data_IF_587256751563
#
_entry.id   IF_587256751563
#
_cell.length_a   1.000
_cell.length_b   1.000
_cell.length_c   1.000
_cell.angle_alpha   90.00
_cell.angle_beta   90.00
_cell.angle_gamma   90.00
#
_symmetry.space_group_name_H-M   'P 1'
#
loop_
_entity.id
_entity.type
_entity.pdbx_description
1 polymer ?
#
# COMPACT_ATOMS: atom_id res chain seq x y z
N UNK A 1 -27.52 15.80 4.49
CA UNK A 1 -25.74 16.14 4.90
C UNK A 1 -24.98 14.82 4.64
N UNK A 2 -25.26 13.52 5.55
CA UNK A 2 -24.99 12.39 5.37
C UNK A 2 -24.61 11.57 4.16
N UNK A 3 -26.07 12.26 3.27
CA UNK A 3 -26.23 11.50 1.64
C UNK A 3 -24.82 12.32 1.01
N UNK A 4 -24.90 13.56 1.12
CA UNK A 4 -24.08 14.30 0.55
C UNK A 4 -22.11 14.19 0.87
N UNK A 5 -22.09 13.86 2.23
CA UNK A 5 -21.00 13.28 2.88
C UNK A 5 -20.48 11.62 2.19
N UNK A 6 -21.40 10.94 2.27
CA UNK A 6 -21.27 9.77 1.62
C UNK A 6 -20.60 10.00 0.53
N UNK A 7 -21.78 10.19 -0.25
CA UNK A 7 -21.21 10.46 -2.01
C UNK A 7 -19.76 11.25 -2.36
N UNK A 8 -19.84 12.40 -1.75
CA UNK A 8 -18.32 13.07 -1.46
C UNK A 8 -17.26 11.61 -1.07
N UNK A 9 -17.36 11.14 -0.04
CA UNK A 9 -16.40 10.19 0.07
C UNK A 9 -16.12 8.98 -0.97
N UNK A 10 -17.60 8.44 -1.61
CA UNK A 10 -17.21 7.53 -2.86
C UNK A 10 -16.38 8.59 -3.77
N UNK A 11 -16.36 9.81 -3.75
CA UNK A 11 -15.74 10.57 -4.84
C UNK A 11 -14.23 10.69 -4.78
N UNK A 12 -14.26 10.81 -3.59
CA UNK A 12 -12.74 10.62 -3.16
C UNK A 12 -11.88 9.57 -3.25
N UNK A 13 -12.76 7.75 -3.01
CA UNK A 13 -12.10 6.75 -2.75
C UNK A 13 -11.76 6.53 -4.31
N UNK A 14 -12.81 6.45 -4.90
CA UNK A 14 -12.82 6.46 -6.65
C UNK A 14 -11.96 6.93 -7.57
N UNK A 15 -11.77 8.55 -7.23
CA UNK A 15 -11.20 9.28 -8.12
C UNK A 15 -9.69 10.05 -7.56
N UNK A 16 -9.97 10.50 -6.40
CA UNK A 16 -8.92 11.46 -5.56
C UNK A 16 -8.25 10.51 -4.98
N UNK A 17 -8.69 9.15 -4.42
CA UNK A 17 -7.39 8.14 -4.15
C UNK A 17 -6.23 7.88 -4.66
N UNK A 18 -6.81 7.70 -6.64
CA UNK A 18 -6.36 7.16 -7.51
C UNK A 18 -5.61 8.00 -8.37
N UNK A 19 -5.49 9.64 -8.17
CA UNK A 19 -4.49 10.41 -8.51
C UNK A 19 -3.43 10.49 -7.62
N UNK A 20 -3.58 10.62 -6.45
CA UNK A 20 -2.74 10.39 -5.05
C UNK A 20 -1.63 9.51 -5.13
N UNK A 21 -2.48 7.97 -5.80
CA UNK A 21 -1.43 6.83 -5.76
C UNK A 21 -0.58 7.11 -7.29
N UNK A 22 -1.23 7.49 -7.85
CA UNK A 22 -0.43 7.48 -9.53
C UNK A 22 0.68 8.15 -9.48
N UNK A 23 0.63 9.70 -8.66
CA UNK A 23 1.87 10.75 -7.91
C UNK A 23 2.46 10.51 -7.44
N UNK A 24 1.98 8.94 -6.38
CA UNK A 24 2.97 8.59 -5.27
C UNK A 24 4.26 7.32 -6.16
N UNK A 25 3.14 6.72 -7.10
CA UNK A 25 4.01 5.83 -8.21
C UNK A 25 4.86 6.56 -8.92
N UNK A 26 4.73 7.60 -9.48
CA UNK A 26 5.52 8.13 -10.56
C UNK A 26 6.96 8.92 -9.42
N UNK A 27 6.63 9.28 -8.24
CA UNK A 27 8.10 9.55 -7.36
C UNK A 27 8.30 8.23 -6.79
N UNK A 28 8.01 7.65 -6.47
CA UNK A 28 8.42 6.01 -6.17
C UNK A 28 9.44 5.70 -7.10
N UNK A 29 8.81 5.71 -7.98
CA UNK A 29 9.62 4.88 -9.31
C UNK A 29 10.68 5.36 -10.11
N UNK A 30 10.43 6.49 -9.90
CA UNK A 30 11.90 8.07 -9.95
C UNK A 30 13.21 7.73 -8.89
N UNK A 31 12.41 8.00 -7.52
CA UNK A 31 13.71 7.69 -6.70
C UNK A 31 14.09 6.15 -6.54
N UNK A 32 13.85 5.26 -6.95
CA UNK A 32 13.90 3.84 -7.19
C UNK A 32 15.20 3.95 -8.14
N UNK A 33 14.51 4.32 -9.54
CA UNK A 33 15.67 4.05 -10.66
C UNK A 33 16.76 4.85 -10.42
N UNK A 34 16.64 5.96 -9.64
CA UNK A 34 17.99 7.03 -9.55
C UNK A 34 18.83 5.92 -8.67
N UNK A 35 18.05 5.20 -7.26
CA UNK A 35 18.92 4.48 -6.50
C UNK A 35 19.43 3.02 -7.09
N UNK A 36 18.89 2.84 -8.01
CA UNK A 36 19.28 1.64 -8.65
C UNK A 36 20.66 2.07 -9.67
N UNK A 37 20.25 3.32 -10.38
CA UNK A 37 21.24 4.16 -11.49
C UNK A 37 22.87 3.90 -10.07
N UNK A 38 22.18 4.57 -8.92
CA UNK A 38 23.62 5.06 -8.39
C UNK A 38 23.95 3.65 -7.27
N UNK A 39 23.49 2.27 -7.62
CA UNK A 39 23.72 1.56 -6.91
C UNK A 39 23.91 1.66 -5.39
N UNK A 40 22.86 2.05 -4.54
CA UNK A 40 22.33 2.56 -3.52
C UNK A 40 21.17 2.00 -3.36
N UNK A 41 20.19 1.50 -4.31
CA UNK A 41 18.99 0.90 -3.78
C UNK A 41 18.90 -0.60 -2.70
N UNK A 42 18.12 -0.54 -1.73
CA UNK A 42 18.36 -1.20 -0.68
C UNK A 42 18.36 -2.31 -0.68
N UNK A 43 19.50 -3.68 -0.02
CA UNK A 43 19.84 -4.78 -0.37
C UNK A 43 19.09 -5.54 1.06
N UNK A 44 18.98 -4.69 2.10
CA UNK A 44 18.10 -5.27 3.77
C UNK A 44 17.23 -4.58 4.50
N UNK A 45 17.48 -4.58 5.73
CA UNK A 45 16.51 -3.59 5.91
C UNK A 45 16.88 -2.23 6.51
N UNK A 46 18.53 -2.10 6.27
CA UNK A 46 19.05 -0.63 6.02
C UNK A 46 19.32 -0.08 5.03
N UNK A 47 19.57 1.23 4.95
CA UNK A 47 20.27 1.72 3.43
C UNK A 47 21.78 0.76 3.51
N UNK A 48 22.74 1.95 2.38
CA UNK A 48 24.29 1.97 2.72
C UNK A 48 25.04 2.19 3.62
N UNK A 49 24.42 3.23 4.21
CA UNK A 49 25.05 3.73 5.90
C UNK A 49 24.46 2.94 7.02
N UNK A 50 23.94 1.62 6.97
CA UNK A 50 23.29 0.67 7.86
C UNK A 50 21.68 1.43 8.57
N UNK A 51 21.85 2.35 8.20
CA UNK A 51 20.28 3.65 8.75
C UNK A 51 19.10 2.38 8.20
N UNK A 52 18.44 2.79 9.28
CA UNK A 52 16.93 1.52 8.96
C UNK A 52 16.05 1.87 7.94
N UNK A 53 15.69 1.41 7.11
CA UNK A 53 14.64 2.12 5.85
C UNK A 53 13.81 2.54 6.48
N UNK A 54 13.27 4.02 6.23
CA UNK A 54 12.06 4.31 6.73
C UNK A 54 10.98 4.03 6.08
N UNK A 55 9.15 3.93 6.95
CA UNK A 55 8.23 3.06 5.83
C UNK A 55 7.97 4.11 4.59
N UNK A 56 7.79 3.36 3.65
CA UNK A 56 7.34 3.75 2.87
C UNK A 56 8.79 4.49 1.77
N UNK A 57 9.52 4.04 2.07
CA UNK A 57 10.85 3.90 1.24
C UNK A 57 10.72 2.79 0.22
N UNK A 58 11.45 2.98 -1.13
CA UNK A 58 11.43 2.10 -2.18
C UNK A 58 12.09 1.11 -2.45
N UNK A 59 11.82 0.04 -2.32
CA UNK A 59 12.11 -1.28 -2.54
C UNK A 59 12.65 -1.85 -3.57
N UNK A 60 11.48 -2.23 -4.54
CA UNK A 60 11.60 -3.01 -5.83
C UNK A 60 11.01 -2.43 -7.00
N UNK A 61 11.07 -2.76 -7.56
CA UNK A 61 9.65 -2.54 -9.08
C UNK A 61 8.75 -4.00 -9.39
N UNK A 62 7.65 -4.12 -9.15
CA UNK A 62 6.97 -5.25 -9.46
C UNK A 62 6.30 -4.95 -10.90
N UNK A 63 6.48 -6.09 -11.56
CA UNK A 63 5.49 -6.07 -12.90
C UNK A 63 4.97 -7.68 -13.12
N UNK A 64 3.66 -7.41 -13.21
CA UNK A 64 3.08 -8.91 -13.58
C UNK A 64 2.05 -8.72 -14.78
N UNK A 65 3.14 -8.71 -16.21
CA UNK A 65 2.34 -8.71 -17.37
C UNK A 65 0.71 -9.45 -17.36
N UNK A 66 0.23 -10.02 -16.89
CA UNK A 66 -1.06 -11.16 -16.82
C UNK A 66 -2.03 -10.06 -16.37
N UNK A 67 -1.84 -9.48 -15.30
CA UNK A 67 -2.60 -8.43 -14.63
C UNK A 67 -2.52 -6.74 -15.10
N UNK A 68 -1.50 -6.86 -15.69
CA UNK A 68 -0.73 -5.27 -16.43
C UNK A 68 -0.90 -4.59 -15.03
N UNK A 69 -0.30 -5.47 -14.02
CA UNK A 69 0.97 -4.31 -13.00
C UNK A 69 2.08 -3.97 -13.51
N UNK A 70 2.28 -2.92 -12.73
CA UNK A 70 3.93 -2.29 -13.32
C UNK A 70 3.78 -1.14 -11.84
N UNK A 71 4.27 -1.57 -10.76
CA UNK A 71 4.05 -0.80 -9.59
C UNK A 71 5.72 -0.96 -8.73
N UNK A 72 5.69 0.24 -7.77
CA UNK A 72 7.13 -0.05 -7.17
C UNK A 72 6.26 -0.05 -6.17
N UNK A 73 7.48 -1.24 -5.27
CA UNK A 73 7.03 -1.61 -3.82
C UNK A 73 7.53 -0.77 -2.58
N UNK A 74 7.03 -0.66 -2.01
CA UNK A 74 7.93 0.14 -0.94
C UNK A 74 7.72 -0.66 0.17
N UNK A 75 8.73 -0.21 1.36
CA UNK A 75 8.89 -0.83 2.38
C UNK A 75 7.96 -0.31 3.41
N UNK A 76 7.19 -1.41 4.40
CA UNK A 76 6.17 -1.11 5.18
C UNK A 76 4.90 -1.67 4.62
N UNK A 77 4.02 -2.05 5.43
CA UNK A 77 2.66 -2.95 4.75
C UNK A 77 1.38 -2.15 5.94
N UNK A 78 1.76 -0.94 6.59
CA UNK A 78 0.28 -0.60 7.16
C UNK A 78 -0.47 0.18 6.27
N UNK A 79 -1.80 0.04 6.47
CA UNK A 79 -2.87 0.93 5.52
C UNK A 79 -2.34 2.66 4.89
N UNK A 80 -1.32 3.22 5.52
CA UNK A 80 -0.46 4.40 5.27
C UNK A 80 0.52 4.29 3.94
N UNK A 81 1.38 3.06 3.97
CA UNK A 81 2.22 2.79 2.86
C UNK A 81 1.29 2.27 1.94
N UNK A 82 0.70 0.90 2.10
CA UNK A 82 -0.26 0.18 1.06
C UNK A 82 -1.15 1.58 0.39
N UNK A 83 -1.30 2.68 0.37
CA UNK A 83 -2.44 3.63 -0.19
C UNK A 83 -1.21 4.49 -1.33
N UNK A 84 0.23 3.89 -0.94
CA UNK A 84 0.95 4.68 -2.20
C UNK A 84 1.44 3.47 -3.04
N UNK A 85 1.25 2.38 -2.77
CA UNK A 85 1.93 0.89 -3.72
C UNK A 85 1.87 -0.24 -3.00
N UNK A 86 2.04 -1.32 -3.00
CA UNK A 86 2.51 -2.41 -3.05
C UNK A 86 3.71 -2.58 -1.64
N UNK A 87 3.39 -2.79 -0.52
CA UNK A 87 4.26 -2.86 0.27
C UNK A 87 4.93 -4.15 0.97
N UNK A 88 6.47 -4.30 1.28
CA UNK A 88 6.98 -5.41 1.64
C UNK A 88 6.92 -5.54 2.99
N UNK A 89 6.67 -6.86 3.37
CA UNK A 89 6.76 -6.49 5.45
C UNK A 89 8.06 -7.04 5.74
N UNK A 90 8.14 -6.08 6.38
CA UNK A 90 9.41 -6.19 7.09
C UNK A 90 10.45 -7.00 7.70
N UNK A 91 9.67 -7.75 8.15
CA UNK A 91 9.94 -9.28 8.92
C UNK A 91 10.84 -10.33 7.82
N UNK A 92 10.40 -10.09 6.74
CA UNK A 92 10.50 -10.97 5.56
C UNK A 92 11.85 -10.53 4.60
N UNK A 93 12.16 -11.48 4.17
CA UNK A 93 13.64 -11.20 2.68
C UNK A 93 12.84 -10.13 1.49
N UNK A 94 14.15 -9.69 1.16
CA UNK A 94 13.93 -8.90 -0.13
C UNK A 94 13.22 -10.26 -1.15
N UNK A 95 11.97 -9.43 -2.42
CA UNK A 95 12.06 -10.28 -3.26
C UNK A 95 13.50 -10.87 -4.40
N UNK A 96 13.71 -12.17 -4.24
CA UNK A 96 15.04 -13.05 -4.64
C UNK A 96 15.68 -12.88 -3.79
N UNK A 97 16.14 -12.89 -2.34
CA UNK A 97 16.56 -13.09 -1.60
C UNK A 97 16.74 -14.55 -1.03
N UNK A 98 17.28 -15.38 -0.56
CA UNK A 98 16.74 -16.98 -0.11
C UNK A 98 15.95 -16.66 0.86
N UNK A 99 14.64 -17.59 1.34
CA UNK A 99 13.84 -17.38 1.95
C UNK A 99 12.34 -16.70 1.59
N UNK A 100 11.52 -16.61 2.71
CA UNK A 100 10.37 -16.22 1.90
C UNK A 100 9.71 -14.53 1.99
N UNK A 101 9.69 -14.17 0.66
CA UNK A 101 9.53 -12.59 0.82
C UNK A 101 7.49 -12.30 0.57
N UNK A 102 7.18 -11.28 1.36
CA UNK A 102 6.26 -10.92 1.38
C UNK A 102 5.87 -9.87 1.12
N UNK A 103 4.59 -9.70 -0.26
CA UNK A 103 4.39 -8.06 -0.29
C UNK A 103 2.74 -8.57 -0.37
N UNK A 104 2.43 -7.38 0.53
CA UNK A 104 0.70 -7.10 0.49
C UNK A 104 0.53 -6.03 -0.21
N UNK A 105 -0.58 -5.58 -0.94
CA UNK A 105 -1.00 -4.38 -1.35
C UNK A 105 -2.95 -4.64 -1.55
N UNK A 106 -3.53 -2.92 -1.71
CA UNK A 106 -4.82 -3.08 -1.83
C UNK A 106 -5.44 -3.88 -2.71
N UNK A 107 -6.70 -4.05 -2.39
CA UNK A 107 -7.50 -4.81 -3.71
C UNK A 107 -8.48 -3.24 -4.15
N UNK A 108 -8.51 -2.54 -3.21
CA UNK A 108 -9.52 -0.90 -3.57
C UNK A 108 -8.90 -0.17 -3.27
N UNK A 109 -9.23 0.83 -3.82
CA UNK A 109 -9.09 2.31 -3.80
C UNK A 109 -7.13 2.55 -3.79
N UNK A 110 -6.93 3.95 -4.06
CA UNK A 110 -5.32 4.03 -4.43
C UNK A 110 -4.98 3.22 -5.28
N UNK A 111 -5.70 2.94 -6.49
CA UNK A 111 -5.33 2.54 -7.48
C UNK A 111 -5.41 0.84 -7.42
N UNK A 112 -5.29 0.54 -6.36
CA UNK A 112 -6.22 -1.17 -5.98
C UNK A 112 -5.20 -2.30 -6.69
N UNK A 113 -3.59 -1.95 -6.64
CA UNK A 113 -3.01 -2.60 -7.65
C UNK A 113 -3.24 -4.10 -7.13
N UNK A 114 -3.49 -5.06 -6.51
CA UNK A 114 -4.02 -6.14 -6.61
C UNK A 114 -5.35 -6.32 -6.42
N UNK A 115 -6.06 -5.40 -7.21
CA UNK A 115 -7.94 -6.09 -7.64
C UNK A 115 -7.76 -7.25 -8.12
N UNK A 116 -6.59 -7.53 -9.28
CA UNK A 116 -6.58 -8.65 -10.11
C UNK A 116 -5.55 -9.62 -9.68
N UNK A 117 -5.36 -9.86 -8.25
CA UNK A 117 -4.28 -10.94 -7.90
C UNK A 117 -5.17 -12.36 -7.93
N UNK A 118 -6.20 -12.75 -7.76
CA UNK A 118 -6.65 -13.92 -8.13
C UNK A 118 -6.90 -14.27 -9.40
N UNK A 119 -6.42 -13.56 -10.53
CA UNK A 119 -6.72 -14.02 -11.89
C UNK A 119 -4.98 -14.52 -12.32
N UNK A 120 -4.19 -14.39 -11.33
CA UNK A 120 -2.83 -15.28 -11.77
C UNK A 120 -3.18 -16.57 -11.57
N UNK A 121 -2.80 -17.53 -12.97
CA UNK A 121 -2.86 -18.83 -13.03
C UNK A 121 -1.60 -19.07 -12.76
N UNK A 122 -1.65 -20.83 -12.18
CA UNK A 122 -0.16 -21.51 -12.05
C UNK A 122 0.58 -21.54 -13.18
N UNK A 123 2.44 -21.18 -13.02
CA UNK A 123 3.06 -21.41 -14.72
C UNK A 123 2.92 -19.74 -15.06
N UNK A 124 1.95 -18.96 -14.70
CA UNK A 124 2.39 -17.02 -14.94
C UNK A 124 3.61 -16.82 -14.15
N UNK A 125 4.53 -16.14 -15.26
CA UNK A 125 5.75 -15.59 -15.04
C UNK A 125 5.73 -14.10 -14.39
N UNK A 126 6.06 -13.66 -13.96
CA UNK A 126 6.56 -12.04 -13.73
C UNK A 126 8.00 -11.82 -13.31
N UNK A 127 8.30 -10.06 -13.01
CA UNK A 127 9.83 -9.93 -12.39
C UNK A 127 9.41 -8.70 -11.23
N UNK A 128 10.77 -9.16 -10.85
CA UNK A 128 10.89 -7.83 -9.15
C UNK A 128 12.05 -7.65 -9.79
N UNK A 129 12.28 -6.14 -9.70
CA UNK A 129 13.62 -5.70 -9.78
C UNK A 129 13.80 -5.35 -8.53
N UNK A 130 14.84 -5.24 -7.90
CA UNK A 130 15.52 -4.92 -6.74
C UNK A 130 17.20 -4.31 -6.60
N UNK A 131 17.55 -3.91 -5.64
CA UNK A 131 19.09 -3.38 -5.87
C UNK A 131 20.18 -4.57 -5.92
N UNK A 132 19.67 -5.84 -6.00
CA UNK A 132 20.08 -7.13 -6.51
C UNK A 132 19.85 -7.28 -7.97
N UNK A 133 19.27 -6.83 -8.68
CA UNK A 133 19.40 -7.24 -9.85
C UNK A 133 17.56 -7.77 -9.98
N UNK A 134 17.29 -7.87 -11.17
CA UNK A 134 16.15 -8.50 -12.07
C UNK A 134 15.83 -9.99 -12.16
N UNK A 135 15.13 -10.39 -10.68
CA UNK A 135 14.40 -11.73 -10.44
C UNK A 135 13.05 -11.92 -11.15
N UNK A 136 13.13 -13.47 -11.62
CA UNK A 136 12.32 -13.89 -12.23
C UNK A 136 11.15 -14.75 -11.40
N UNK A 137 9.67 -14.49 -11.50
CA UNK A 137 9.26 -15.38 -10.34
C UNK A 137 8.14 -16.51 -11.61
N UNK A 138 7.43 -17.52 -10.45
CA UNK A 138 6.86 -18.29 -11.43
C UNK A 138 5.79 -18.89 -10.25
N UNK A 139 4.36 -18.18 -10.77
CA UNK A 139 3.35 -18.62 -9.49
C UNK A 139 3.09 -19.90 -9.74
N UNK A 140 2.98 -20.46 -8.23
CA UNK A 140 2.85 -22.21 -8.00
C UNK A 140 1.27 -22.91 -7.95
N UNK A 141 0.49 -21.38 -7.45
CA UNK A 141 -1.12 -21.13 -6.98
C UNK A 141 -1.41 -20.42 -6.02
N UNK A 142 -2.77 -20.21 -6.54
CA UNK A 142 -3.26 -19.69 -5.69
C UNK A 142 -4.10 -20.08 -4.02
N UNK A 143 -4.03 -19.32 -3.20
CA UNK A 143 -4.65 -19.70 -1.94
C UNK A 143 -5.44 -18.71 -1.21
N UNK A 144 -6.04 -19.44 -0.33
CA UNK A 144 -7.10 -18.33 0.45
C UNK A 144 -7.06 -19.12 2.21
N UNK A 145 -7.56 -17.73 2.93
CA UNK A 145 -7.34 -18.18 4.42
C UNK A 145 -7.82 -19.35 5.07
N UNK A 146 -7.18 -20.04 5.83
CA UNK A 146 -7.37 -21.81 6.07
C UNK A 146 -6.94 -22.63 5.63
N UNK A 147 -6.48 -22.06 4.10
CA UNK A 147 -5.55 -23.13 2.92
C UNK A 147 -4.06 -23.76 3.78
N UNK A 148 -3.78 -24.99 3.36
CA UNK A 148 -2.14 -25.55 4.10
C UNK A 148 -1.28 -24.56 3.54
N UNK A 149 -0.76 -24.20 4.22
CA UNK A 149 1.03 -22.98 3.66
C UNK A 149 1.63 -24.54 2.90
N UNK A 150 1.84 -24.17 1.75
CA UNK A 150 3.15 -24.84 0.78
C UNK A 150 3.98 -25.04 1.92
N UNK A 151 5.03 -26.42 0.80
CA UNK A 151 6.17 -26.94 1.68
C UNK A 151 7.16 -25.50 2.14
N UNK A 152 7.83 -25.90 2.99
CA UNK A 152 8.73 -25.24 3.74
C UNK A 152 10.07 -24.69 2.58
N UNK A 153 9.94 -23.73 2.09
CA UNK A 153 11.14 -23.55 1.51
C UNK A 153 12.70 -23.87 1.81
N UNK A 154 12.92 -24.73 0.84
CA UNK A 154 14.48 -25.14 1.48
C UNK A 154 15.47 -24.29 0.99
N UNK A 155 16.75 -24.38 1.88
CA UNK A 155 17.92 -23.53 2.01
C UNK A 155 18.53 -23.47 0.55
N UNK A 156 18.94 -21.94 0.24
CA UNK A 156 18.97 -21.21 -1.19
C UNK A 156 17.68 -21.04 -1.82
N UNK A 157 16.63 -21.81 -1.49
CA UNK A 157 15.06 -21.27 -2.27
C UNK A 157 14.74 -19.95 -2.16
N UNK A 158 14.18 -19.36 -2.83
CA UNK A 158 13.48 -17.96 -2.85
C UNK A 158 12.39 -18.27 -2.92
N UNK A 159 11.15 -17.64 -2.21
CA UNK A 159 9.59 -17.98 -2.54
C UNK A 159 9.43 -16.31 -2.18
N UNK A 160 8.24 -16.01 -3.25
CA UNK A 160 7.73 -14.39 -2.94
C UNK A 160 6.01 -14.70 -2.84
N UNK A 161 5.91 -14.73 -1.93
CA UNK A 161 4.10 -14.37 -1.40
C UNK A 161 3.03 -13.15 -1.33
N UNK A 162 2.20 -13.24 -2.59
CA UNK A 162 1.53 -11.90 -3.30
C UNK A 162 0.04 -12.11 -2.38
N UNK A 163 -0.18 -11.09 -1.40
CA UNK A 163 -1.37 -10.58 -0.42
C UNK A 163 -2.32 -9.72 -0.84
N UNK A 164 -3.39 -9.68 -0.69
CA UNK A 164 -4.31 -9.01 -0.89
C UNK A 164 -5.74 -9.32 -0.02
N UNK A 165 -6.49 -8.49 0.15
CA UNK A 165 -8.25 -8.46 0.59
C UNK A 165 -8.62 -9.70 -0.06
N UNK A 166 -10.03 -10.37 -0.03
CA UNK A 166 -10.78 -11.21 -0.60
C UNK A 166 -12.37 -10.92 -0.53
N UNK A 167 -13.19 -10.66 -1.61
CA UNK A 167 -14.03 -10.04 -1.55
C UNK A 167 -14.95 -8.62 -2.38
N UNK A 168 -15.73 -8.34 -2.13
CA UNK A 168 -16.40 -7.33 -2.69
C UNK A 168 -15.25 -6.06 -2.41
N UNK A 169 -15.09 -5.49 -3.28
CA UNK A 169 -14.69 -4.03 -2.96
C UNK A 169 -14.70 -3.64 -1.84
N UNK A 170 -14.35 -2.55 -0.99
CA UNK A 170 -15.05 -2.29 0.51
C UNK A 170 -15.01 -2.69 1.46
N UNK A 171 -15.17 -4.45 1.14
CA UNK A 171 -15.82 -5.26 2.24
C UNK A 171 -15.37 -6.55 2.43
N UNK A 172 -13.90 -6.50 3.14
CA UNK A 172 -12.95 -7.62 2.82
C UNK A 172 -13.49 -8.44 3.68
N UNK A 173 -13.48 -9.82 3.23
CA UNK A 173 -14.17 -11.30 3.96
C UNK A 173 -12.57 -12.15 4.47
N UNK A 174 -12.10 -12.22 3.93
CA UNK A 174 -10.75 -13.21 3.83
C UNK A 174 -9.53 -12.45 3.15
N UNK A 175 -8.80 -13.32 3.26
CA UNK A 175 -7.40 -12.77 1.77
C UNK A 175 -6.76 -13.98 1.49
N UNK A 176 -6.89 -13.44 0.08
CA UNK A 176 -6.02 -14.51 -1.05
C UNK A 176 -4.32 -14.47 -0.88
N UNK A 177 -3.78 -15.29 -0.94
CA UNK A 177 -2.14 -15.09 -1.33
C UNK A 177 -1.79 -15.74 -2.70
N UNK A 178 -1.02 -15.45 -3.29
CA UNK A 178 -0.37 -16.25 -4.38
C UNK A 178 0.80 -16.19 -4.24
N UNK A 179 1.23 -17.64 -3.86
CA UNK A 179 3.02 -17.81 -4.05
C UNK A 179 3.07 -18.06 -5.45
N UNK A 180 4.75 -17.40 -5.51
CA UNK A 180 5.58 -18.03 -6.64
C UNK A 180 6.97 -18.29 -5.96
N UNK A 181 7.44 -19.01 -7.38
CA UNK A 181 9.09 -19.40 -6.70
C UNK A 181 9.79 -18.73 -7.67
N UNK A 182 11.14 -18.76 -7.42
CA UNK A 182 11.82 -17.75 -7.99
C UNK A 182 12.63 -18.73 -9.15
N UNK A 183 12.68 -18.27 -10.38
CA UNK A 183 13.29 -19.19 -11.51
C UNK A 183 14.67 -18.62 -12.08
N UNK A 184 15.33 -17.76 -11.18
CA UNK A 184 16.25 -17.05 -11.18
C UNK A 184 17.32 -17.46 -10.32
N UNK A 185 18.37 -17.00 -10.39
CA UNK A 185 19.38 -17.67 -9.45
C UNK A 185 19.02 -16.40 -7.76
N UNK A 186 19.00 -17.27 -6.44
CA UNK A 186 18.91 -16.76 -5.63
C UNK A 186 20.01 -15.82 -5.36
N UNK A 187 19.60 -14.77 -4.76
CA UNK A 187 20.56 -13.56 -4.05
C UNK A 187 20.56 -14.09 -2.18
N UNK A 188 21.62 -13.44 -2.10
CA UNK A 188 22.28 -14.35 -0.77
C UNK A 188 21.17 -12.51 0.10
N UNK A 189 20.84 -13.56 1.53
CA UNK A 189 19.76 -12.58 2.25
C UNK A 189 20.44 -11.26 3.08
N UNK A 190 19.64 -10.34 2.59
CA UNK A 190 20.42 -9.00 3.77
C UNK A 190 19.76 -9.41 5.12
N UNK A 191 20.46 -8.07 6.08
CA UNK A 191 20.77 -8.10 7.33
C UNK A 191 19.06 -7.65 7.55
N UNK A 192 17.97 -8.35 8.76
CA UNK A 192 17.44 -7.80 9.37
C UNK A 192 17.16 -8.15 10.56
N UNK A 193 16.55 -6.42 10.96
CA UNK A 193 16.18 -6.15 12.59
C UNK A 193 14.95 -6.81 13.24
N UNK A 194 14.24 -6.28 12.38
CA UNK A 194 12.54 -6.84 12.55
C UNK A 194 12.60 -8.44 12.58
N UNK A 195 11.55 -8.96 13.10
CA UNK A 195 11.18 -10.26 13.22
C UNK A 195 9.74 -10.17 13.27
N UNK A 196 9.11 -11.41 13.01
CA UNK A 196 7.45 -11.74 12.89
C UNK A 196 7.09 -11.46 14.99
N UNK A 197 7.91 -11.58 15.42
CA UNK A 197 7.15 -10.71 17.13
C UNK A 197 7.44 -9.77 17.36
N UNK A 198 8.24 -8.95 16.48
CA UNK A 198 8.39 -7.37 16.51
C UNK A 198 7.94 -6.83 15.63
N UNK A 199 7.19 -7.57 14.59
CA UNK A 199 6.31 -6.53 13.48
C UNK A 199 5.58 -5.74 14.27
N UNK A 200 5.09 -4.69 13.65
CA UNK A 200 4.02 -3.68 14.28
C UNK A 200 2.77 -4.64 14.05
N UNK A 201 1.42 -4.57 14.97
CA UNK A 201 0.47 -5.36 14.72
C UNK A 201 -0.76 -4.19 13.13
N UNK A 202 0.12 -3.33 13.14
CA UNK A 202 -0.66 -2.44 11.59
C UNK A 202 -0.01 -3.09 10.49
N UNK A 203 1.14 -3.85 10.11
CA UNK A 203 1.71 -4.69 9.09
C UNK A 203 1.32 -5.80 9.08
N UNK A 204 -0.27 -6.53 10.11
CA UNK A 204 -0.59 -7.82 9.69
C UNK A 204 -1.43 -7.72 8.54
N UNK A 205 -1.61 -8.96 8.24
CA UNK A 205 -2.96 -8.82 7.12
C UNK A 205 -3.97 -8.72 7.51
N UNK A 206 -4.98 -7.89 6.44
CA UNK A 206 -5.92 -7.21 7.23
C UNK A 206 -6.09 -6.04 8.49
N UNK A 207 -5.34 -5.48 9.20
CA UNK A 207 -5.17 -4.84 9.69
C UNK A 207 -5.27 -3.31 10.01
N UNK A 208 -5.89 -2.99 11.26
CA UNK A 208 -5.96 -1.13 10.94
C UNK A 208 -5.38 -0.25 11.98
N UNK A 209 -4.48 0.94 11.22
CA UNK A 209 -4.04 1.30 12.16
C UNK A 209 -4.71 2.63 12.70
N UNK A 210 -4.44 2.35 14.36
CA UNK A 210 -5.46 3.25 15.20
C UNK A 210 -4.68 4.46 15.76
N UNK A 211 -2.95 4.15 15.66
CA UNK A 211 -2.39 5.43 16.14
C UNK A 211 -2.33 6.85 15.56
N UNK A 212 -2.64 6.75 14.25
CA UNK A 212 -3.24 8.39 13.52
C UNK A 212 -4.87 8.65 14.06
N UNK A 213 -5.74 7.83 14.94
CA UNK A 213 -6.85 8.16 15.29
C UNK A 213 -6.92 9.54 15.71
N UNK A 214 -6.00 9.85 16.17
CA UNK A 214 -6.38 12.12 16.68
C UNK A 214 -5.95 12.85 15.54
N UNK A 215 -5.26 12.37 14.10
CA UNK A 215 -5.91 13.06 13.38
C UNK A 215 -6.72 13.18 12.16
N UNK A 216 -7.67 12.38 12.44
CA UNK A 216 -9.11 12.21 12.10
C UNK A 216 -9.81 13.17 12.97
N UNK A 217 -9.54 13.55 14.52
CA UNK A 217 -10.69 14.38 15.09
C UNK A 217 -10.00 15.62 14.65
N UNK A 218 -8.80 15.95 14.38
CA UNK A 218 -8.37 17.03 14.13
C UNK A 218 -9.22 17.83 12.65
N UNK A 219 -8.65 16.79 11.80
CA UNK A 219 -9.34 17.04 10.12
C UNK A 219 -11.02 17.24 10.80
N UNK A 220 -11.78 16.10 12.15
CA UNK A 220 -13.24 16.81 11.84
C UNK A 220 -13.45 18.00 12.54
N UNK A 221 -12.62 18.66 13.46
CA UNK A 221 -12.77 19.71 13.63
C UNK A 221 -12.65 20.85 13.33
N UNK A 222 -11.46 20.81 11.78
CA UNK A 222 -11.29 21.58 10.74
C UNK A 222 -12.48 21.75 10.32
N UNK A 223 -13.06 20.53 9.71
CA UNK A 223 -14.66 20.87 9.27
C UNK A 223 -15.47 21.27 9.65
N UNK A 224 -15.98 21.22 10.90
CA UNK A 224 -16.24 21.60 11.83
C UNK A 224 -16.29 23.28 12.14
N UNK A 225 -15.01 23.91 12.31
CA UNK A 225 -14.58 25.37 12.07
C UNK A 225 -15.18 25.66 10.62
N UNK A 226 -14.78 25.06 9.64
CA UNK A 226 -15.63 25.84 7.95
C UNK A 226 -16.70 25.85 7.81
N UNK A 227 -17.54 25.10 8.54
CA UNK A 227 -18.94 24.57 8.39
C UNK A 227 -19.65 25.86 9.64
N UNK A 228 -18.96 26.14 10.60
CA UNK A 228 -19.40 27.15 11.69
C UNK A 228 -19.21 28.59 10.76
N UNK A 229 -18.35 28.71 10.34
CA UNK A 229 -17.69 29.78 9.88
C UNK A 229 -18.36 30.14 8.25
N UNK A 230 -18.66 29.53 7.92
CA UNK A 230 -19.87 29.14 6.74
C UNK A 230 -20.81 30.04 6.76
N UNK A 231 -21.83 28.76 7.75
CA UNK A 231 -23.04 29.57 8.62
C UNK A 231 -22.78 30.54 9.13
N UNK A 232 -21.80 31.11 9.50
CA UNK A 232 -21.56 32.73 10.28
C UNK A 232 -21.98 33.84 9.04
N UNK A 233 -20.87 33.57 8.14
CA UNK A 233 -20.92 34.50 7.23
C UNK A 233 -21.98 34.61 6.17
N UNK A 234 -23.03 33.32 6.21
CA UNK A 234 -24.27 33.00 5.17
C UNK A 234 -24.85 34.08 6.10
N UNK A 235 -24.95 33.96 7.41
CA UNK A 235 -26.38 34.41 8.20
C UNK A 235 -25.60 36.43 8.56
N UNK A 236 -24.23 36.65 8.80
CA UNK A 236 -24.06 38.23 8.57
C UNK A 236 -23.58 38.98 7.70
N UNK A 237 -23.36 38.57 6.52
CA UNK A 237 -22.40 39.08 5.44
C UNK A 237 -23.29 39.06 4.38
N UNK A 238 -23.47 37.67 3.80
CA UNK A 238 -24.70 37.28 2.77
C UNK A 238 -24.21 35.90 2.25
N UNK A 239 -24.88 35.61 1.38
CA UNK A 239 -25.03 34.04 0.91
C UNK A 239 -23.68 33.84 -0.23
N UNK A 240 -23.26 35.38 -1.01
CA UNK A 240 -22.02 34.90 -2.47
C UNK A 240 -20.72 34.87 -1.90
N UNK A 241 -20.51 35.44 -0.68
CA UNK A 241 -19.53 35.73 0.19
C UNK A 241 -19.22 34.07 0.85
N UNK A 242 -19.89 33.76 1.37
CA UNK A 242 -19.83 32.36 2.54
C UNK A 242 -19.94 31.44 1.11
N UNK A 243 -20.81 30.97 0.03
CA UNK A 243 -19.90 30.34 -1.38
C UNK A 243 -18.81 30.42 -1.37
N UNK A 244 -18.77 31.69 -1.93
CA UNK A 244 -16.87 32.13 -2.67
C UNK A 244 -15.73 31.49 -1.40
N UNK A 245 -15.75 31.53 -0.18
CA UNK A 245 -14.97 31.82 0.75
C UNK A 245 -14.88 29.46 1.02
N UNK A 246 -15.98 29.43 1.79
CA UNK A 246 -16.77 28.10 2.07
C UNK A 246 -16.25 27.22 1.56
N UNK A 247 -16.61 27.20 0.10
CA UNK A 247 -16.96 26.05 -1.05
C UNK A 247 -15.79 25.09 -0.84
N UNK A 248 -14.51 25.99 -1.48
CA UNK A 248 -12.99 25.69 -1.68
C UNK A 248 -13.01 25.09 0.04
N UNK A 249 -12.92 26.15 0.79
CA UNK A 249 -12.33 25.61 2.18
C UNK A 249 -12.99 24.02 2.94
N UNK A 250 -14.52 24.11 2.70
CA UNK A 250 -14.98 22.81 2.98
C UNK A 250 -14.93 21.77 1.90
N UNK A 251 -14.53 21.68 0.71
CA UNK A 251 -14.35 20.54 0.22
C UNK A 251 -12.65 19.70 0.21
N UNK A 252 -11.72 20.88 0.90
CA UNK A 252 -10.44 20.62 1.31
C UNK A 252 -10.53 20.16 2.46
N UNK A 253 -11.27 20.49 3.52
CA UNK A 253 -11.87 20.02 4.84
C UNK A 253 -11.95 18.56 5.34
N UNK A 254 -13.06 18.23 3.95
CA UNK A 254 -13.69 17.11 3.60
C UNK A 254 -12.78 15.72 2.74
N UNK A 255 -11.88 16.33 2.05
CA UNK A 255 -10.81 15.77 1.62
C UNK A 255 -9.67 15.27 2.77
N UNK A 256 -9.39 15.64 3.28
CA UNK A 256 -8.37 15.83 4.36
C UNK A 256 -9.30 14.60 5.75
N UNK A 257 -10.49 14.85 5.57
CA UNK A 257 -11.68 13.91 6.32
C UNK A 257 -11.60 12.42 5.92
N UNK A 258 -11.65 12.78 4.70
CA UNK A 258 -11.71 11.46 4.03
C UNK A 258 -10.34 10.29 3.96
N UNK A 259 -9.12 11.07 3.46
CA UNK A 259 -8.15 10.64 3.96
C UNK A 259 -7.85 9.77 5.02
N UNK A 260 -7.87 10.97 6.20
CA UNK A 260 -7.88 10.76 7.45
C UNK A 260 -8.65 9.26 8.14
N UNK A 261 -9.73 8.99 7.09
CA UNK A 261 -11.02 7.97 7.65
C UNK A 261 -10.69 6.74 6.94
N UNK A 262 -9.77 6.97 5.69
CA UNK A 262 -9.68 5.75 4.32
C UNK A 262 -8.22 4.46 5.39
N UNK A 263 -7.13 5.93 5.95
CA UNK A 263 -6.32 5.23 6.13
C UNK A 263 -6.59 4.51 7.84
N UNK A 264 -7.77 4.63 8.68
CA UNK A 264 -8.17 3.74 9.81
C UNK A 264 -8.87 2.44 9.02
N UNK A 265 -8.81 2.09 8.26
CA UNK A 265 -9.88 1.50 7.47
C UNK A 265 -8.20 0.08 7.23
N UNK A 266 -8.67 -1.20 7.30
CA UNK A 266 -7.73 -2.08 6.92
C UNK A 266 -6.81 -1.82 5.79
N UNK A 267 -5.67 -2.31 5.97
CA UNK A 267 -4.77 -2.05 4.97
C UNK A 267 -4.38 -2.66 3.84
N UNK A 268 -5.15 -3.94 3.65
CA UNK A 268 -5.48 -4.56 2.10
C UNK A 268 -6.43 -4.34 1.48
N UNK A 269 -7.36 -3.78 1.96
CA UNK A 269 -9.11 -3.11 1.50
C UNK A 269 -9.02 -3.29 0.28
#
# INVERSE_FOLDING_TARGET
MLAAALLALAAYVGIVSDLEHAIAQDQLHRTLSDQLAAGTAPVSEGDVDDVLLPNGAPVAQLTIPQIGLDETVVEGTDSSNLAHGPGHRRDTSLPGQAGVSVVMGRRAAFGGPFARLEELSPGSRFTVVTGQGKQTFEVIGVRYAGDAAPAPTKAGESRLILETARGPAFVPHGVVRVDAELVTETQPRGARYTTFPTLPPSDKELASDTSRAWALVFALQLLVVVAVGAVWTYRRIGPRQAWIAFVPAGLLAFLVVADQAVRLLPNLL
#
